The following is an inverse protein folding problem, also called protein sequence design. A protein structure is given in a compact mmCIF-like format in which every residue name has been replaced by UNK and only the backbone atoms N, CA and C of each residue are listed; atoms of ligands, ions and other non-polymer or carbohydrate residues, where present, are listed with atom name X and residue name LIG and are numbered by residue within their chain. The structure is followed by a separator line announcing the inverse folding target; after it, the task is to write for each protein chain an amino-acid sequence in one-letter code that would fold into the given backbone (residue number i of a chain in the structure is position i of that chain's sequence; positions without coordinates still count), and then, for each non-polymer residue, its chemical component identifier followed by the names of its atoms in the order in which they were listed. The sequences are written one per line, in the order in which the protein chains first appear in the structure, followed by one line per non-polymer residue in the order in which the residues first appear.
data_IF_097521031476
#
_entry.id   IF_097521031476
#
_cell.length_a   1.000
_cell.length_b   1.000
_cell.length_c   1.000
_cell.angle_alpha   90.00
_cell.angle_beta   90.00
_cell.angle_gamma   90.00
#
_symmetry.space_group_name_H-M   'P 1'
#
loop_
_entity.id
_entity.type
_entity.pdbx_description
1 polymer ?
#
# COMPACT_ATOMS: atom_id res chain seq x y z
N UNK A 1 17.79 -5.51 41.31
CA UNK A 1 18.15 -6.04 40.26
C UNK A 1 18.89 -4.69 39.25
N UNK A 2 20.03 -5.27 38.75
CA UNK A 2 20.22 -3.89 37.57
C UNK A 2 19.64 -4.43 36.05
N UNK A 3 19.21 -2.98 35.89
CA UNK A 3 18.90 -2.63 34.08
C UNK A 3 20.14 -2.83 33.49
N UNK A 4 19.60 -3.82 32.36
CA UNK A 4 20.98 -3.68 30.88
C UNK A 4 20.73 -2.49 30.50
N UNK A 5 19.62 -2.20 30.26
CA UNK A 5 19.34 -1.17 29.51
C UNK A 5 18.48 0.09 30.38
N UNK A 6 18.63 1.34 30.07
CA UNK A 6 18.05 2.60 30.85
C UNK A 6 17.03 3.02 29.48
N UNK A 7 15.85 3.21 30.05
CA UNK A 7 14.53 3.50 29.28
C UNK A 7 15.01 4.93 28.31
N UNK A 8 16.02 5.56 28.93
CA UNK A 8 16.71 6.71 27.11
C UNK A 8 17.33 5.64 26.41
N UNK A 9 17.94 4.55 26.48
CA UNK A 9 18.65 3.66 25.22
C UNK A 9 17.80 2.81 24.86
N UNK A 10 16.43 2.06 25.32
CA UNK A 10 15.75 1.59 24.64
C UNK A 10 14.45 2.21 23.73
N UNK A 11 13.79 3.04 24.32
CA UNK A 11 13.05 3.68 23.48
C UNK A 11 13.31 3.84 22.18
N UNK A 12 14.35 4.96 21.86
CA UNK A 12 14.64 5.00 20.48
C UNK A 12 14.98 3.65 19.76
N UNK A 13 15.90 2.85 20.56
CA UNK A 13 15.73 1.46 19.72
C UNK A 13 14.23 0.94 19.10
N UNK A 14 13.29 0.95 19.93
CA UNK A 14 11.85 0.14 19.95
C UNK A 14 10.79 1.19 18.81
N UNK A 15 11.46 2.72 19.50
CA UNK A 15 10.60 3.40 17.85
C UNK A 15 11.26 3.04 16.50
N UNK A 16 12.50 2.98 16.49
CA UNK A 16 12.89 2.80 15.35
C UNK A 16 12.19 1.30 14.37
N UNK A 17 12.50 0.18 15.33
CA UNK A 17 11.81 -0.78 15.19
C UNK A 17 10.32 -0.87 14.77
N UNK A 18 9.93 -0.15 15.19
CA UNK A 18 8.67 0.01 15.22
C UNK A 18 8.39 0.83 13.70
N UNK A 19 8.55 1.50 13.51
CA UNK A 19 9.21 2.72 12.53
C UNK A 19 9.52 1.68 10.42
N UNK A 20 10.21 0.89 11.37
CA UNK A 20 11.00 -0.33 10.08
C UNK A 20 9.87 -0.64 10.13
N UNK A 21 8.98 -1.65 10.75
CA UNK A 21 8.00 -2.47 10.78
C UNK A 21 6.78 -1.78 10.05
N UNK A 22 6.29 -0.46 10.81
CA UNK A 22 5.32 0.07 9.57
C UNK A 22 5.78 0.13 8.51
N UNK A 23 7.37 0.65 7.53
CA UNK A 23 7.61 0.56 6.12
C UNK A 23 6.87 -0.62 5.71
N UNK A 24 8.34 -1.75 6.23
CA UNK A 24 7.72 -3.03 5.82
C UNK A 24 5.96 -3.41 5.85
N UNK A 25 5.36 -3.40 6.52
CA UNK A 25 3.93 -3.42 6.54
C UNK A 25 3.29 -2.75 5.42
N UNK A 26 3.64 -1.18 5.05
CA UNK A 26 2.75 -0.58 4.19
C UNK A 26 3.70 -0.92 2.98
N UNK A 27 4.86 -1.39 2.50
CA UNK A 27 5.18 -1.81 1.80
C UNK A 27 4.49 -3.28 0.97
N UNK A 28 4.36 -3.97 2.35
CA UNK A 28 3.91 -5.51 1.71
C UNK A 28 2.65 -5.28 1.42
N UNK A 29 1.61 -4.44 2.07
CA UNK A 29 0.56 -4.05 1.62
C UNK A 29 0.05 -3.58 0.38
N UNK A 30 1.26 -2.26 -0.10
CA UNK A 30 1.25 -2.08 -1.52
C UNK A 30 1.30 -3.16 -2.69
N UNK A 31 2.42 -4.01 -2.62
CA UNK A 31 2.59 -5.66 -2.93
C UNK A 31 1.06 -6.05 -3.34
N UNK A 32 0.69 -6.40 -2.09
CA UNK A 32 -0.67 -7.06 -2.16
C UNK A 32 -2.09 -6.35 -2.97
N UNK A 33 -1.50 -5.18 -2.77
CA UNK A 33 -3.06 -4.38 -3.67
C UNK A 33 -2.58 -4.53 -5.05
N UNK A 34 -1.04 -4.69 -5.49
CA UNK A 34 -0.56 -4.56 -7.22
C UNK A 34 -0.92 -5.81 -7.42
N UNK A 35 -1.02 -6.88 -6.84
CA UNK A 35 -1.45 -8.23 -7.08
C UNK A 35 -3.06 -8.53 -7.29
N UNK A 36 -3.58 -7.69 -6.76
CA UNK A 36 -4.94 -7.75 -6.41
C UNK A 36 -5.50 -6.90 -8.22
N UNK A 37 -4.66 -5.88 -8.43
CA UNK A 37 -4.94 -4.86 -9.21
C UNK A 37 -4.33 -5.06 -10.59
N UNK A 38 -3.62 -6.08 -10.70
CA UNK A 38 -3.38 -6.21 -11.96
C UNK A 38 -4.20 -6.99 -12.87
N UNK A 39 -4.84 -8.49 -12.59
CA UNK A 39 -5.84 -9.24 -13.26
C UNK A 39 -7.11 -8.35 -13.66
N UNK A 40 -6.97 -7.19 -13.03
CA UNK A 40 -8.34 -6.07 -13.30
C UNK A 40 -8.45 -5.47 -14.14
N UNK A 41 -6.72 -5.10 -14.03
CA UNK A 41 -6.34 -3.92 -14.98
C UNK A 41 -6.70 -4.55 -16.38
N UNK A 42 -6.14 -6.18 -16.85
CA UNK A 42 -5.74 -6.84 -17.75
C UNK A 42 -7.17 -7.19 -18.50
N UNK A 43 -7.95 -7.62 -17.37
CA UNK A 43 -9.99 -7.81 -17.50
C UNK A 43 -10.63 -6.47 -18.00
N UNK A 44 -9.84 -5.31 -17.78
CA UNK A 44 -10.57 -3.47 -18.30
C UNK A 44 -10.28 -3.75 -19.51
N UNK A 45 -8.36 -3.96 -19.81
CA UNK A 45 -8.23 -3.22 -21.09
C UNK A 45 -9.29 -4.24 -22.09
N UNK A 46 -9.26 -5.66 -22.24
CA UNK A 46 -10.00 -6.89 -22.42
C UNK A 46 -11.11 -6.28 -23.05
N UNK A 47 -11.90 -5.60 -21.98
CA UNK A 47 -13.50 -5.19 -22.08
C UNK A 47 -13.36 -4.11 -22.73
N UNK A 48 -12.28 -3.08 -22.65
CA UNK A 48 -12.02 -1.64 -23.76
C UNK A 48 -11.88 -2.18 -25.19
N UNK A 49 -10.73 -2.76 -25.15
CA UNK A 49 -10.39 -3.22 -26.69
C UNK A 49 -11.75 -4.14 -27.44
N UNK A 50 -12.90 -5.19 -26.77
CA UNK A 50 -13.76 -5.65 -27.02
C UNK A 50 -15.07 -4.62 -27.44
N UNK A 51 -15.02 -3.45 -26.75
CA UNK A 51 -15.84 -2.47 -27.22
C UNK A 51 -17.40 -2.29 -25.82
N UNK A 52 -16.77 -3.20 -24.79
CA UNK A 52 -18.00 -3.50 -23.98
C UNK A 52 -17.82 -2.83 -22.45
N UNK A 53 -17.59 -1.30 -23.00
CA UNK A 53 -17.46 -0.56 -22.21
C UNK A 53 -18.65 0.20 -21.11
N UNK A 54 -19.98 -0.12 -22.21
CA UNK A 54 -20.72 0.02 -21.68
C UNK A 54 -21.93 -0.69 -20.71
N UNK A 55 -21.62 -1.92 -20.41
CA UNK A 55 -21.78 -3.02 -19.36
C UNK A 55 -21.69 -2.98 -18.24
N UNK A 56 -22.40 -3.28 -17.34
CA UNK A 56 -22.90 -3.60 -16.06
C UNK A 56 -21.26 -3.81 -15.31
N UNK A 57 -20.88 -4.81 -15.91
CA UNK A 57 -19.47 -5.81 -15.20
C UNK A 57 -18.42 -4.63 -15.25
N UNK A 58 -18.21 -4.32 -16.43
CA UNK A 58 -17.43 -3.17 -16.98
C UNK A 58 -17.73 -2.02 -15.88
N UNK A 59 -18.33 -1.42 -15.23
CA UNK A 59 -18.06 -0.52 -14.72
C UNK A 59 -18.05 -0.75 -13.11
N UNK A 60 -18.31 -2.31 -12.74
CA UNK A 60 -18.46 -2.56 -11.55
C UNK A 60 -16.73 -2.36 -11.45
N UNK A 61 -16.19 -3.19 -12.44
CA UNK A 61 -14.70 -3.27 -12.63
C UNK A 61 -13.96 -2.08 -12.54
N UNK A 62 -14.10 -0.60 -13.09
CA UNK A 62 -13.64 -0.02 -13.22
C UNK A 62 -13.68 0.51 -11.56
N UNK A 63 -14.92 0.58 -11.37
CA UNK A 63 -14.61 1.31 -10.37
C UNK A 63 -14.10 0.57 -8.86
N UNK A 64 -14.05 -0.74 -8.77
CA UNK A 64 -13.45 -1.56 -8.13
C UNK A 64 -11.80 -1.25 -8.24
N UNK A 65 -11.42 -1.02 -9.20
CA UNK A 65 -10.02 -1.12 -9.94
C UNK A 65 -9.68 0.44 -9.37
N UNK A 66 -10.40 1.21 -9.76
CA UNK A 66 -10.18 2.84 -9.32
C UNK A 66 -9.99 2.94 -8.24
N UNK A 67 -10.72 2.42 -6.99
CA UNK A 67 -10.68 2.32 -5.99
C UNK A 67 -9.23 1.65 -5.08
N UNK A 68 -8.87 0.76 -5.92
CA UNK A 68 -7.77 0.05 -5.21
C UNK A 68 -6.47 0.90 -5.69
N UNK A 69 -6.64 1.35 -6.93
CA UNK A 69 -5.91 2.21 -7.22
C UNK A 69 -5.14 3.54 -6.44
N UNK A 70 -6.54 4.07 -5.86
CA UNK A 70 -6.32 4.86 -5.18
C UNK A 70 -5.89 5.04 -3.70
N UNK A 71 -6.09 3.93 -2.81
CA UNK A 71 -5.63 3.31 -1.78
C UNK A 71 -4.27 2.76 -2.34
N UNK A 72 -3.89 2.69 -3.39
CA UNK A 72 -2.31 1.71 -3.89
C UNK A 72 -1.84 3.60 -3.70
N UNK A 73 -2.07 4.43 -4.31
CA UNK A 73 -1.13 5.61 -4.25
C UNK A 73 -1.62 6.73 -3.20
N UNK A 74 -2.51 6.49 -2.45
CA UNK A 74 -2.20 6.95 -0.57
C UNK A 74 -0.79 6.35 0.02
N UNK A 75 -0.84 5.07 0.07
CA UNK A 75 -0.39 4.26 0.67
C UNK A 75 1.46 4.27 0.18
N UNK A 76 1.59 4.81 -1.31
CA UNK A 76 2.69 4.98 -1.70
C UNK A 76 3.23 6.63 -0.96
N UNK A 77 2.32 7.52 -0.89
CA UNK A 77 2.30 8.81 -0.57
C UNK A 77 2.90 8.73 0.52
N UNK A 78 2.04 7.88 2.16
CA UNK A 78 2.29 7.81 3.24
C UNK A 78 3.74 7.44 3.36
N UNK A 79 4.06 5.77 2.82
CA UNK A 79 5.61 5.14 2.79
C UNK A 79 6.35 6.45 2.36
N UNK A 80 6.58 7.11 1.39
CA UNK A 80 7.32 8.34 0.96
C UNK A 80 7.80 9.69 1.99
N UNK A 81 6.03 9.67 2.35
CA UNK A 81 6.26 10.97 3.85
C UNK A 81 7.25 10.41 4.89
N UNK A 82 6.73 9.21 5.45
CA UNK A 82 7.50 8.60 6.46
C UNK A 82 8.72 8.35 6.04
N UNK A 83 9.52 8.23 5.00
CA UNK A 83 10.67 7.90 4.77
C UNK A 83 11.46 9.64 4.77
N UNK A 84 10.69 10.19 4.17
CA UNK A 84 11.57 11.38 3.69
C UNK A 84 11.22 12.44 5.68
N UNK A 85 10.31 11.94 6.36
CA UNK A 85 10.15 12.73 7.25
C UNK A 85 11.39 12.10 8.61
N UNK A 86 11.81 11.20 7.94
CA UNK A 86 12.61 10.26 9.09
C UNK A 86 14.04 10.25 8.97
N UNK A 87 14.43 10.97 8.04
CA UNK A 87 16.04 11.50 7.38
C UNK A 87 15.99 12.68 7.48
#
# INVERSE_FOLDING_TARGET
MEKLFSREEVEPLLQKAMFEGQLKSIAYFIEYLQRLIEPDLSQLKYLQESGMTLGEDFMRLYTKTSVLLDIKKSLEKLLTDLKVNNT
#
